data_IF_988616969049
#
_entry.id   IF_988616969049
#
_cell.length_a   1.000
_cell.length_b   1.000
_cell.length_c   1.000
_cell.angle_alpha   90.00
_cell.angle_beta   90.00
_cell.angle_gamma   90.00
#
_symmetry.space_group_name_H-M   'P 1'
#
loop_
_entity.id
_entity.type
_entity.pdbx_description
1 polymer ?
#
# COMPACT_ATOMS: atom_id res chain seq x y z
N UNK A 1 10.69 9.91 -23.11
CA UNK A 1 9.98 9.29 -21.98
C UNK A 1 10.74 8.10 -21.36
N UNK A 2 11.54 8.25 -19.72
CA UNK A 2 11.97 7.54 -19.39
C UNK A 2 11.76 6.00 -19.49
N UNK A 3 12.54 4.91 -19.98
CA UNK A 3 12.47 3.80 -20.20
C UNK A 3 13.19 2.90 -18.60
N UNK A 4 12.25 1.81 -18.29
CA UNK A 4 12.75 1.00 -16.77
C UNK A 4 12.08 -0.14 -17.35
N UNK A 5 12.50 -1.41 -16.11
CA UNK A 5 12.12 -2.35 -16.47
C UNK A 5 10.30 -2.68 -16.16
N UNK A 6 9.80 -1.31 -15.37
CA UNK A 6 8.77 -1.04 -14.83
C UNK A 6 7.86 -0.97 -15.92
N UNK A 7 8.20 0.34 -16.57
CA UNK A 7 7.65 1.01 -17.56
C UNK A 7 7.36 -0.29 -18.75
N UNK A 8 8.37 -1.00 -18.93
CA UNK A 8 8.62 -2.03 -20.06
C UNK A 8 7.64 -3.63 -19.41
N UNK A 9 7.85 -3.70 -18.15
CA UNK A 9 6.68 -4.90 -18.08
C UNK A 9 5.11 -4.41 -17.77
N UNK A 10 4.93 -3.14 -17.70
CA UNK A 10 3.42 -2.69 -17.46
C UNK A 10 2.93 -2.19 -18.99
N UNK A 11 3.68 -2.07 -19.75
CA UNK A 11 3.39 -0.85 -20.84
C UNK A 11 2.92 0.73 -20.12
N UNK A 12 3.02 0.69 -19.33
CA UNK A 12 2.72 2.48 -19.09
C UNK A 12 4.00 3.43 -19.24
N UNK A 13 3.27 4.76 -18.57
CA UNK A 13 4.81 5.78 -19.04
C UNK A 13 5.66 6.30 -18.35
N UNK A 14 4.96 5.97 -17.08
CA UNK A 14 6.09 6.28 -16.14
C UNK A 14 6.20 5.53 -14.90
N UNK A 15 7.76 5.58 -14.38
CA UNK A 15 8.23 4.31 -14.17
C UNK A 15 7.81 4.72 -12.53
N UNK A 16 6.30 4.84 -12.35
CA UNK A 16 5.60 5.52 -11.03
C UNK A 16 4.28 4.58 -10.74
N UNK A 17 3.98 3.63 -9.52
CA UNK A 17 2.78 2.93 -9.08
C UNK A 17 2.11 3.74 -8.11
N UNK A 18 0.60 4.38 -8.55
CA UNK A 18 0.06 5.24 -7.21
C UNK A 18 -0.68 3.64 -6.25
N UNK A 19 -0.15 3.88 -5.19
CA UNK A 19 -0.32 2.89 -4.25
C UNK A 19 -1.94 2.70 -4.19
N UNK A 20 -2.56 1.54 -3.43
CA UNK A 20 -3.77 0.87 -3.58
C UNK A 20 -4.28 1.02 -1.49
N UNK A 21 -4.42 2.38 -1.89
CA UNK A 21 -5.02 3.09 -0.51
C UNK A 21 -6.64 2.79 -0.30
N UNK A 22 -6.65 2.24 1.24
CA UNK A 22 -8.10 2.18 1.76
C UNK A 22 -8.07 2.68 2.89
N UNK A 23 -9.50 2.44 3.29
CA UNK A 23 -10.49 1.23 3.27
C UNK A 23 -10.95 1.93 1.90
N UNK A 24 -11.54 2.93 2.24
CA UNK A 24 -12.12 3.89 0.96
C UNK A 24 -11.76 3.40 -0.30
N UNK A 25 -13.21 3.73 -1.02
CA UNK A 25 -12.91 3.58 -2.71
C UNK A 25 -11.63 4.67 -2.95
N UNK A 26 -11.20 4.13 -4.47
CA UNK A 26 -9.86 5.22 -4.65
C UNK A 26 -10.19 4.75 -5.99
N UNK A 27 -11.38 4.41 -6.35
CA UNK A 27 -11.87 4.82 -8.18
C UNK A 27 -11.42 6.05 -9.03
N UNK A 28 -11.87 7.20 -8.83
CA UNK A 28 -11.11 8.65 -9.54
C UNK A 28 -9.73 8.22 -9.58
N UNK A 29 -9.24 8.34 -7.99
CA UNK A 29 -7.73 8.38 -8.17
C UNK A 29 -7.25 7.79 -9.16
N UNK A 30 -7.53 5.87 -8.78
CA UNK A 30 -6.79 4.71 -9.95
C UNK A 30 -7.37 5.10 -11.34
N UNK A 31 -8.57 5.86 -11.92
CA UNK A 31 -8.76 6.06 -13.10
C UNK A 31 -7.71 7.34 -13.79
N UNK A 32 -7.67 8.36 -12.83
CA UNK A 32 -6.95 9.73 -13.27
C UNK A 32 -5.53 9.15 -12.77
N UNK A 33 -4.40 8.56 -12.84
CA UNK A 33 -3.31 8.37 -12.91
C UNK A 33 -3.28 7.09 -13.84
N UNK A 34 -3.61 6.15 -13.65
CA UNK A 34 -3.90 5.03 -15.22
C UNK A 34 -4.16 6.16 -16.02
N UNK A 35 -4.99 7.08 -16.67
CA UNK A 35 -4.52 7.39 -17.89
C UNK A 35 -3.74 8.73 -17.93
N UNK A 36 -2.89 9.35 -16.53
CA UNK A 36 -1.76 9.67 -16.62
C UNK A 36 -0.71 8.92 -16.76
N UNK A 37 -0.43 7.50 -17.02
CA UNK A 37 0.41 6.81 -17.68
C UNK A 37 1.19 6.06 -16.56
N UNK A 38 0.71 5.99 -15.50
CA UNK A 38 0.88 5.83 -13.90
C UNK A 38 0.21 4.29 -13.88
N UNK A 39 1.08 3.06 -12.98
CA UNK A 39 -0.47 1.78 -12.93
C UNK A 39 -0.49 2.61 -11.96
N UNK A 40 -2.21 2.80 -12.14
CA UNK A 40 -3.49 2.79 -10.77
C UNK A 40 -3.20 1.53 -9.96
N UNK A 41 -3.54 1.65 -9.20
CA UNK A 41 -4.27 0.50 -7.64
C UNK A 41 -5.30 0.99 -7.13
N UNK A 42 -6.42 0.07 -7.90
CA UNK A 42 -7.69 0.52 -6.81
C UNK A 42 -7.60 -0.77 -5.18
N UNK A 43 -7.79 0.40 -4.72
CA UNK A 43 -7.98 -0.59 -2.80
C UNK A 43 -9.15 -1.51 -3.11
N UNK A 44 -9.05 -3.04 -2.31
CA UNK A 44 -9.87 -3.59 -2.26
C UNK A 44 -10.42 -4.04 -0.60
N UNK A 45 -9.64 -3.17 0.18
CA UNK A 45 -9.78 -2.90 1.43
C UNK A 45 -11.07 -2.83 2.16
N UNK A 46 -11.89 -1.95 1.80
CA UNK A 46 -13.36 -1.58 1.77
C UNK A 46 -14.12 -2.73 2.21
N UNK A 47 -13.88 -3.73 1.36
CA UNK A 47 -14.86 -5.06 1.45
C UNK A 47 -14.62 -5.79 3.03
N UNK A 48 -13.58 -5.44 3.57
CA UNK A 48 -13.12 -6.15 4.71
C UNK A 48 -13.54 -6.26 5.91
N UNK A 49 -14.57 -4.06 5.91
CA UNK A 49 -14.56 -3.18 7.26
C UNK A 49 -16.16 -3.36 7.20
N UNK A 50 -17.02 -4.11 6.86
CA UNK A 50 -18.53 -4.34 6.74
C UNK A 50 -18.62 -4.32 8.07
N UNK A 51 -18.14 -5.15 9.12
CA UNK A 51 -18.88 -5.25 10.63
C UNK A 51 -18.05 -4.29 10.99
N UNK A 52 -17.22 -3.80 10.84
CA UNK A 52 -15.97 -2.97 11.44
C UNK A 52 -16.54 -0.89 11.59
N UNK A 53 -16.80 -0.86 10.47
CA UNK A 53 -17.21 0.45 10.24
C UNK A 53 -18.14 0.30 8.48
N UNK A 54 -19.43 0.10 9.17
CA UNK A 54 -20.37 -0.22 8.36
C UNK A 54 -20.65 1.51 7.35
N UNK A 55 -20.22 2.45 7.72
CA UNK A 55 -20.31 3.61 7.29
C UNK A 55 -19.16 3.75 5.77
N UNK A 56 -17.91 3.14 6.14
CA UNK A 56 -17.07 3.31 5.47
C UNK A 56 -16.92 2.24 4.45
N UNK A 57 -17.99 0.82 4.82
CA UNK A 57 -18.34 0.23 3.67
C UNK A 57 -18.96 0.81 2.69
N UNK A 58 -20.34 0.81 3.70
CA UNK A 58 -21.18 1.56 2.40
C UNK A 58 -20.99 2.68 1.39
N UNK A 59 -20.17 3.80 2.27
CA UNK A 59 -18.89 4.62 0.86
C UNK A 59 -18.67 4.23 -0.39
N UNK A 60 -17.83 2.65 0.33
CA UNK A 60 -16.71 1.53 -0.71
C UNK A 60 -17.88 1.28 -1.92
N UNK A 61 -18.81 1.10 -1.36
CA UNK A 61 -19.96 0.28 -2.19
C UNK A 61 -20.59 1.16 -3.40
N UNK A 62 -21.20 2.37 -2.86
CA UNK A 62 -21.88 3.54 -3.47
C UNK A 62 -20.84 4.28 -4.53
N UNK A 63 -19.63 4.40 -4.08
CA UNK A 63 -18.66 5.03 -4.95
C UNK A 63 -18.30 4.09 -6.54
N UNK A 64 -18.66 2.71 -6.01
CA UNK A 64 -18.37 1.94 -6.99
C UNK A 64 -19.85 1.10 -7.81
N UNK A 65 -20.52 2.02 -7.71
CA UNK A 65 -22.35 2.16 -8.85
C UNK A 65 -22.84 1.14 -7.67
N UNK A 66 -22.46 0.59 -7.17
CA UNK A 66 -23.27 -0.58 -6.15
C UNK A 66 -24.24 -0.42 -5.42
N UNK A 67 -25.11 -1.09 -4.29
CA UNK A 67 -26.15 -0.97 -3.50
C UNK A 67 -25.76 -2.05 -2.33
N UNK A 68 -26.11 -1.96 -0.69
CA UNK A 68 -25.98 -2.70 0.14
C UNK A 68 -26.20 -4.08 -0.10
N UNK A 69 -27.23 -4.15 -0.99
CA UNK A 69 -28.44 -5.43 -1.40
C UNK A 69 -27.45 -6.45 -1.90
N UNK A 70 -26.56 -5.13 -2.66
CA UNK A 70 -25.22 -6.30 -3.87
C UNK A 70 -24.79 -7.05 -3.30
N UNK A 71 -24.22 -8.60 -3.95
CA UNK A 71 -23.17 -9.30 -3.42
C UNK A 71 -21.37 -8.58 -3.66
N UNK A 72 -20.61 -9.15 -2.28
CA UNK A 72 -19.57 -8.58 -3.04
C UNK A 72 -18.65 -9.21 -4.44
N UNK A 73 -19.17 -10.20 -5.00
CA UNK A 73 -19.16 -10.38 -6.20
C UNK A 73 -19.69 -9.10 -7.45
N UNK A 74 -21.05 -9.21 -7.52
CA UNK A 74 -21.60 -7.99 -7.93
C UNK A 74 -20.92 -6.57 -7.57
N UNK A 75 -20.53 -6.23 -6.64
CA UNK A 75 -19.94 -4.66 -5.97
C UNK A 75 -18.37 -4.71 -6.80
N UNK A 76 -17.59 -5.90 -7.08
CA UNK A 76 -16.42 -5.99 -7.31
C UNK A 76 -16.35 -6.22 -9.16
N UNK A 77 -17.67 -6.89 -9.35
CA UNK A 77 -17.40 -6.63 -10.84
C UNK A 77 -17.97 -4.61 -11.41
N UNK A 78 -19.01 -4.30 -10.50
CA UNK A 78 -18.95 -2.35 -10.91
C UNK A 78 -18.29 -2.00 -10.74
N UNK A 79 -17.38 -2.10 -9.90
CA UNK A 79 -15.69 -1.42 -9.49
C UNK A 79 -14.86 -1.40 -10.69
N UNK A 80 -14.70 -2.55 -11.35
CA UNK A 80 -13.83 -3.04 -12.54
C UNK A 80 -14.13 -2.66 -13.53
N UNK A 81 -15.61 -2.79 -13.74
CA UNK A 81 -16.62 -2.14 -15.07
C UNK A 81 -15.88 -0.93 -14.99
N UNK A 82 -16.35 0.25 -14.10
CA UNK A 82 -16.53 1.54 -14.17
C UNK A 82 -15.07 1.82 -14.23
N UNK A 83 -13.90 1.31 -13.89
CA UNK A 83 -12.93 1.69 -13.74
C UNK A 83 -11.92 1.44 -15.14
N UNK A 84 -12.28 0.45 -15.33
CA UNK A 84 -12.18 -0.17 -17.28
C UNK A 84 -13.11 1.17 -18.32
N UNK A 85 -13.97 1.39 -17.92
CA UNK A 85 -14.95 2.46 -18.42
C UNK A 85 -13.76 3.11 -18.45
N UNK A 86 -13.40 4.24 -17.30
CA UNK A 86 -12.67 5.26 -17.40
C UNK A 86 -11.85 5.39 -18.05
N UNK A 87 -10.66 4.06 -18.28
CA UNK A 87 -9.21 4.81 -18.65
C UNK A 87 -9.31 3.72 -20.11
N UNK A 88 -10.27 2.67 -20.70
CA UNK A 88 -10.11 2.36 -21.92
C UNK A 88 -9.66 3.73 -23.02
N UNK A 89 -10.33 4.52 -23.21
CA UNK A 89 -9.70 5.42 -24.07
C UNK A 89 -8.39 5.55 -24.57
N UNK A 90 -8.12 5.45 -23.11
CA UNK A 90 -6.45 6.34 -22.61
C UNK A 90 -5.54 5.51 -22.80
N UNK A 91 -6.17 3.59 -22.71
CA UNK A 91 -5.29 2.83 -22.56
C UNK A 91 -4.66 2.99 -21.26
N UNK A 92 -5.08 3.50 -20.09
CA UNK A 92 -4.68 3.32 -18.88
C UNK A 92 -4.40 2.24 -18.47
N UNK A 93 -3.08 1.82 -17.94
CA UNK A 93 -3.43 0.33 -17.32
C UNK A 93 -3.50 0.47 -15.41
N UNK A 94 -4.02 -0.30 -14.80
CA UNK A 94 -5.13 -0.34 -13.74
C UNK A 94 -4.73 -2.10 -13.00
N UNK A 95 -4.64 -2.13 -12.11
CA UNK A 95 -4.51 -3.48 -10.97
C UNK A 95 -5.48 -3.03 -9.99
N UNK A 96 -6.25 -4.09 -8.84
CA UNK A 96 -6.60 -4.33 -7.78
C UNK A 96 -4.90 -4.81 -6.84
N UNK A 97 -5.22 -4.33 -5.07
CA UNK A 97 -4.77 -4.74 -4.17
C UNK A 97 -5.39 -5.65 -3.24
N UNK A 98 -4.81 -6.33 -3.36
CA UNK A 98 -5.37 -7.24 -2.09
C UNK A 98 -4.99 -7.77 -1.04
N UNK A 99 -5.14 -7.26 0.13
CA UNK A 99 -4.76 -7.98 1.35
C UNK A 99 -5.04 -10.05 1.57
N UNK A 100 -3.65 -10.36 2.00
CA UNK A 100 -3.77 -11.92 1.67
C UNK A 100 -3.03 -12.49 2.90
N UNK A 101 -3.26 -11.93 4.30
CA UNK A 101 -3.34 -12.22 5.70
C UNK A 101 -4.11 -13.08 5.94
N UNK A 102 -3.79 -14.45 6.81
CA UNK A 102 -4.16 -15.85 6.62
C UNK A 102 -5.56 -15.71 7.00
N UNK A 103 -5.97 -14.23 8.24
CA UNK A 103 -7.22 -13.66 8.19
C UNK A 103 -8.50 -13.33 7.48
N UNK A 104 -7.80 -12.86 6.38
CA UNK A 104 -8.29 -12.24 5.35
C UNK A 104 -8.07 -13.17 4.01
N UNK A 105 -7.67 -14.42 3.82
CA UNK A 105 -7.76 -15.17 2.94
C UNK A 105 -9.04 -15.78 2.58
N UNK A 106 -9.82 -15.82 2.88
CA UNK A 106 -11.16 -15.88 1.88
C UNK A 106 -11.99 -15.07 1.00
N UNK A 107 -11.85 -13.97 1.82
CA UNK A 107 -12.35 -12.38 0.91
C UNK A 107 -11.41 -12.07 0.05
N UNK A 108 -9.94 -12.27 0.13
CA UNK A 108 -8.82 -12.12 -0.90
C UNK A 108 -9.12 -13.36 -1.86
N UNK A 109 -9.62 -14.16 -2.11
CA UNK A 109 -9.97 -15.51 -2.68
C UNK A 109 -11.00 -14.95 -3.53
N UNK A 110 -12.18 -14.54 -2.53
CA UNK A 110 -13.17 -13.80 -3.55
C UNK A 110 -13.22 -12.69 -4.53
N UNK A 111 -12.18 -12.04 -3.97
CA UNK A 111 -11.59 -10.69 -5.39
C UNK A 111 -10.52 -10.98 -5.95
N UNK A 112 -9.50 -12.24 -6.13
CA UNK A 112 -9.55 -12.84 -6.78
C UNK A 112 -9.97 -13.44 -8.10
N UNK A 113 -10.53 -14.02 -7.29
CA UNK A 113 -11.52 -15.04 -8.34
C UNK A 113 -12.58 -14.03 -9.62
N UNK A 114 -13.18 -12.99 -8.63
CA UNK A 114 -14.11 -12.29 -8.87
C UNK A 114 -13.11 -11.55 -10.31
N UNK A 115 -11.70 -11.12 -9.74
CA UNK A 115 -11.42 -10.05 -11.14
C UNK A 115 -10.92 -10.89 -12.43
N UNK A 116 -10.60 -12.72 -12.14
CA UNK A 116 -10.29 -13.47 -12.98
C UNK A 116 -11.38 -13.79 -13.71
N UNK A 117 -12.92 -14.29 -13.10
CA UNK A 117 -13.59 -14.21 -14.03
C UNK A 117 -14.17 -12.94 -14.49
N UNK A 118 -14.35 -11.96 -14.05
CA UNK A 118 -14.29 -10.70 -14.87
C UNK A 118 -13.20 -10.71 -16.25
N UNK A 119 -12.04 -10.88 -16.21
CA UNK A 119 -11.21 -11.06 -17.15
C UNK A 119 -11.56 -11.77 -18.63
N UNK A 120 -12.17 -13.20 -18.11
CA UNK A 120 -12.57 -14.17 -18.67
C UNK A 120 -13.84 -13.96 -19.73
N UNK A 121 -14.64 -13.39 -18.85
CA UNK A 121 -15.77 -12.65 -19.62
C UNK A 121 -15.91 -11.88 -20.57
N UNK A 122 -14.78 -10.58 -19.97
CA UNK A 122 -14.75 -9.11 -21.12
C UNK A 122 -12.86 -9.35 -21.42
N UNK A 123 -12.98 -10.39 -22.29
CA UNK A 123 -11.42 -9.94 -22.38
C UNK A 123 -10.79 -8.66 -23.10
N UNK A 124 -11.37 -7.71 -23.69
CA UNK A 124 -11.30 -6.61 -23.79
C UNK A 124 -10.42 -5.95 -22.76
N UNK A 125 -10.66 -6.11 -21.56
CA UNK A 125 -10.07 -5.87 -20.45
C UNK A 125 -8.53 -6.21 -20.12
N UNK A 126 -8.45 -7.22 -20.83
CA UNK A 126 -6.81 -7.54 -20.67
C UNK A 126 -5.57 -6.75 -20.79
N UNK A 127 -6.60 -5.28 -21.82
CA UNK A 127 -5.06 -4.46 -22.22
C UNK A 127 -5.47 -3.44 -21.05
N UNK A 128 -6.41 -3.30 -19.90
CA UNK A 128 -6.09 -2.14 -19.14
C UNK A 128 -6.02 -2.58 -18.11
N UNK A 129 -7.25 -3.55 -17.58
CA UNK A 129 -7.12 -4.85 -16.18
C UNK A 129 -5.87 -5.79 -16.17
N UNK A 130 -4.40 -5.42 -15.73
CA UNK A 130 -3.46 -6.35 -15.84
C UNK A 130 -3.01 -6.62 -14.55
N UNK A 131 -2.97 -6.02 -13.40
CA UNK A 131 -2.17 -6.27 -12.12
C UNK A 131 -3.14 -6.64 -11.03
N UNK A 132 -2.76 -7.70 -10.45
CA UNK A 132 -3.09 -7.93 -8.94
C UNK A 132 -1.54 -8.17 -8.53
N UNK A 133 -1.92 -6.94 -7.61
CA UNK A 133 -1.10 -6.41 -6.29
C UNK A 133 -1.58 -7.23 -5.10
N UNK A 134 -0.48 -7.86 -4.33
CA UNK A 134 -0.86 -8.06 -2.90
C UNK A 134 -0.23 -7.58 -2.59
N UNK A 135 -0.41 -8.08 -0.66
CA UNK A 135 -0.19 -7.36 0.17
C UNK A 135 -0.49 -7.85 1.53
N UNK A 136 0.60 -7.35 3.05
CA UNK A 136 -0.51 -7.66 4.04
C UNK A 136 -0.20 -9.62 4.36
N UNK A 137 0.55 -9.97 3.84
CA UNK A 137 0.43 -11.71 4.22
C UNK A 137 1.40 -12.09 3.28
N UNK A 138 1.65 -13.80 2.91
CA UNK A 138 2.11 -14.71 2.54
C UNK A 138 2.09 -14.73 1.03
N UNK A 139 2.94 -14.67 -0.04
CA UNK A 139 2.74 -14.43 -1.68
C UNK A 139 2.22 -16.68 -1.92
N UNK A 140 3.11 -17.45 -0.82
CA UNK A 140 3.35 -18.63 -1.11
C UNK A 140 1.70 -18.98 -1.72
N UNK A 141 0.82 -18.91 -1.27
CA UNK A 141 -0.53 -19.71 -1.50
C UNK A 141 -1.04 -19.27 -2.37
N UNK A 142 -0.99 -18.25 -3.38
CA UNK A 142 -1.52 -17.89 -4.34
C UNK A 142 -0.86 -17.81 -5.31
N UNK A 143 0.55 -18.07 -5.91
CA UNK A 143 0.99 -18.40 -6.94
C UNK A 143 0.54 -19.02 -8.41
N UNK A 144 -0.05 -19.78 -8.20
CA UNK A 144 -0.77 -20.35 -9.22
C UNK A 144 -2.21 -20.25 -9.41
N UNK A 145 -2.70 -19.77 -8.38
CA UNK A 145 -3.91 -19.05 -8.96
C UNK A 145 -3.78 -18.07 -9.66
N UNK A 146 -3.02 -16.82 -9.89
CA UNK A 146 -2.86 -15.69 -10.27
C UNK A 146 -2.05 -15.86 -11.11
N UNK A 147 -1.09 -16.32 -11.58
CA UNK A 147 -0.10 -16.68 -12.97
C UNK A 147 -1.14 -17.42 -13.50
N UNK A 148 -1.77 -18.49 -13.47
CA UNK A 148 -2.81 -18.81 -14.46
C UNK A 148 -4.06 -18.55 -15.03
N UNK A 149 -3.89 -17.26 -14.37
CA UNK A 149 -4.70 -16.20 -14.88
C UNK A 149 -4.60 -15.43 -15.71
N UNK A 150 -3.34 -15.23 -16.29
CA UNK A 150 -2.54 -14.46 -16.99
C UNK A 150 -2.46 -12.82 -16.63
N UNK A 151 -2.47 -12.60 -15.00
CA UNK A 151 -2.22 -10.95 -14.35
C UNK A 151 -0.78 -10.85 -14.27
N UNK A 152 -0.30 -9.93 -14.22
CA UNK A 152 0.71 -9.50 -13.65
C UNK A 152 0.97 -9.31 -12.36
N UNK A 153 1.76 -10.07 -11.52
CA UNK A 153 1.69 -10.36 -9.96
C UNK A 153 2.64 -9.36 -9.39
N UNK A 154 1.75 -8.46 -8.67
CA UNK A 154 2.69 -7.94 -7.81
C UNK A 154 2.87 -7.75 -6.21
N UNK A 155 3.74 -7.87 -5.93
CA UNK A 155 3.61 -8.27 -4.05
C UNK A 155 4.61 -7.27 -3.56
N UNK A 156 4.01 -6.52 -2.38
CA UNK A 156 4.61 -5.53 -1.54
C UNK A 156 5.32 -6.49 0.03
N UNK A 157 6.75 -6.44 -0.29
CA UNK A 157 7.41 -6.38 0.88
C UNK A 157 8.26 -5.75 2.05
N UNK A 158 8.59 -5.97 3.26
CA UNK A 158 8.97 -5.04 4.29
C UNK A 158 10.15 -5.53 4.11
N UNK A 159 11.26 -6.84 3.50
CA UNK A 159 12.58 -7.41 4.25
C UNK A 159 12.85 -8.01 2.46
N UNK A 160 14.38 -8.32 3.15
CA UNK A 160 15.13 -9.01 1.71
C UNK A 160 14.34 -10.42 2.42
N UNK A 161 14.10 -11.15 3.00
CA UNK A 161 13.15 -12.66 3.90
C UNK A 161 11.97 -12.70 2.63
N UNK A 162 11.54 -11.88 3.34
CA UNK A 162 10.01 -11.44 1.92
C UNK A 162 10.63 -11.49 0.58
N UNK A 163 11.63 -10.77 0.43
CA UNK A 163 11.61 -10.59 -1.67
C UNK A 163 11.83 -12.39 -1.97
N UNK A 164 13.21 -13.41 -0.99
CA UNK A 164 13.47 -14.50 -1.15
C UNK A 164 12.06 -15.47 -1.06
N UNK A 165 10.93 -14.95 -0.51
CA UNK A 165 9.48 -15.74 -0.47
C UNK A 165 9.22 -15.48 -1.37
N UNK A 166 8.66 -14.43 -1.96
CA UNK A 166 8.31 -13.74 -3.08
C UNK A 166 8.79 -14.53 -4.60
N UNK A 167 9.93 -14.76 -4.37
CA UNK A 167 11.22 -15.14 -5.54
C UNK A 167 10.57 -16.39 -5.67
N UNK A 168 10.50 -17.06 -4.60
CA UNK A 168 9.84 -18.60 -4.61
C UNK A 168 8.46 -19.20 -5.22
N UNK A 169 7.16 -17.81 -4.53
CA UNK A 169 6.45 -18.00 -5.08
C UNK A 169 6.12 -18.12 -6.57
N UNK A 170 6.84 -17.34 -7.21
CA UNK A 170 7.20 -16.67 -8.13
C UNK A 170 6.68 -15.55 -8.86
N UNK A 171 6.42 -14.61 -8.09
CA UNK A 171 5.95 -12.71 -8.27
C UNK A 171 7.09 -12.01 -9.46
N UNK A 172 6.07 -11.72 -9.81
CA UNK A 172 6.85 -11.30 -10.97
C UNK A 172 7.81 -9.55 -10.90
N UNK A 173 7.14 -8.95 -10.17
CA UNK A 173 7.83 -7.47 -9.88
C UNK A 173 7.45 -7.88 -8.35
N UNK A 174 8.18 -7.06 -7.35
CA UNK A 174 8.49 -7.03 -6.04
C UNK A 174 8.44 -5.53 -5.61
N UNK A 175 7.96 -4.93 -4.44
CA UNK A 175 7.67 -3.55 -4.20
C UNK A 175 8.36 -3.43 -2.45
N UNK A 176 9.68 -2.97 -2.58
CA UNK A 176 10.21 -3.11 -1.30
C UNK A 176 10.16 -1.51 -0.27
N UNK A 177 8.73 -1.97 0.25
CA UNK A 177 8.45 -0.88 1.07
C UNK A 177 9.36 -0.80 2.11
N UNK A 178 10.26 0.28 2.52
CA UNK A 178 10.34 0.50 4.15
C UNK A 178 9.82 1.32 4.68
N UNK A 179 9.99 1.10 6.00
CA UNK A 179 9.67 2.00 7.16
C UNK A 179 8.60 3.30 7.10
N UNK A 180 9.04 4.18 6.23
CA UNK A 180 8.26 5.43 5.75
C UNK A 180 7.03 5.18 5.37
N UNK A 181 6.50 3.64 5.01
CA UNK A 181 5.70 3.62 4.25
C UNK A 181 4.29 3.63 5.52
N UNK A 182 3.26 3.91 4.67
CA UNK A 182 2.00 3.84 5.52
C UNK A 182 1.26 2.62 5.93
N UNK A 183 0.39 2.02 6.91
CA UNK A 183 -0.14 1.11 6.89
C UNK A 183 0.45 0.18 7.70
N UNK A 184 0.62 -1.18 6.83
CA UNK A 184 1.43 -2.43 7.24
C UNK A 184 2.98 -2.18 7.30
N UNK A 185 4.03 -1.68 8.18
CA UNK A 185 4.77 -1.99 8.67
C UNK A 185 5.67 -3.06 9.24
N UNK A 186 7.29 -3.54 8.70
CA UNK A 186 7.29 -5.12 9.89
C UNK A 186 7.94 -4.23 10.84
N UNK A 187 7.94 -5.35 11.78
CA UNK A 187 8.27 -5.02 13.28
C UNK A 187 10.00 -4.75 13.41
N UNK A 188 10.76 -5.21 12.52
CA UNK A 188 12.10 -5.00 12.31
C UNK A 188 11.70 -3.70 11.23
N UNK A 189 11.98 -2.66 11.66
CA UNK A 189 12.05 -1.41 10.76
C UNK A 189 13.22 -1.19 9.94
N UNK A 190 13.38 -1.61 8.68
CA UNK A 190 14.38 -1.04 7.70
C UNK A 190 14.33 -0.10 6.44
N UNK A 191 14.83 1.01 7.07
CA UNK A 191 14.40 2.41 6.06
C UNK A 191 14.50 2.07 4.23
N UNK A 192 13.85 3.13 3.58
CA UNK A 192 13.64 2.74 1.92
C UNK A 192 14.88 2.77 1.66
N UNK A 193 16.35 3.56 2.16
CA UNK A 193 17.55 3.99 1.67
C UNK A 193 18.01 2.43 1.34
N UNK A 194 17.83 1.66 3.03
CA UNK A 194 18.88 0.19 2.97
C UNK A 194 17.83 -0.72 2.54
N UNK A 195 16.77 -0.70 2.36
CA UNK A 195 15.90 -1.92 2.04
C UNK A 195 16.00 -2.05 0.14
N UNK A 196 15.66 -1.01 -0.13
CA UNK A 196 15.52 -1.26 -1.82
C UNK A 196 16.95 -1.64 -2.50
N UNK A 197 17.96 -1.40 -2.17
CA UNK A 197 19.39 -1.59 -2.61
C UNK A 197 19.45 -3.23 -2.16
N UNK A 198 19.27 -3.42 -0.93
CA UNK A 198 19.76 -4.99 -0.29
C UNK A 198 18.74 -5.79 -1.21
N UNK A 199 17.46 -5.25 -1.55
CA UNK A 199 16.57 -6.38 -1.97
C UNK A 199 17.22 -6.65 -4.18
N UNK A 200 17.35 -4.96 -4.44
CA UNK A 200 17.52 -5.52 -5.86
C UNK A 200 19.17 -6.63 -5.54
N UNK A 201 19.98 -6.09 -4.96
CA UNK A 201 21.37 -6.95 -4.96
C UNK A 201 21.27 -8.70 -4.77
N UNK A 202 19.80 -9.09 -3.76
CA UNK A 202 19.35 -10.09 -3.24
C UNK A 202 18.80 -11.01 -4.18
N UNK A 203 18.27 -10.10 -5.39
CA UNK A 203 17.56 -10.51 -6.36
C UNK A 203 17.84 -10.69 -8.21
N UNK A 204 19.64 -9.94 -7.84
CA UNK A 204 20.26 -9.55 -8.94
C UNK A 204 20.02 -10.90 -10.12
N UNK A 205 20.26 -12.02 -9.91
CA UNK A 205 20.21 -13.41 -10.89
C UNK A 205 18.66 -13.96 -11.39
N UNK A 206 17.74 -13.19 -10.55
CA UNK A 206 16.67 -13.58 -10.65
C UNK A 206 15.61 -12.40 -11.85
N UNK A 207 16.28 -11.57 -11.98
CA UNK A 207 15.83 -10.22 -13.03
C UNK A 207 14.70 -10.07 -12.70
N UNK A 208 13.93 -9.70 -11.59
CA UNK A 208 12.65 -9.90 -11.03
C UNK A 208 13.02 -8.34 -10.54
N UNK A 209 12.34 -7.48 -11.28
CA UNK A 209 12.04 -5.81 -11.26
C UNK A 209 11.99 -5.62 -9.73
N UNK A 210 12.30 -4.27 -9.22
CA UNK A 210 12.34 -3.98 -7.74
C UNK A 210 12.14 -2.87 -7.82
N UNK A 211 10.84 -2.28 -6.88
CA UNK A 211 10.10 -0.70 -7.17
C UNK A 211 10.17 -0.37 -5.76
N UNK A 212 10.84 0.63 -4.97
CA UNK A 212 10.95 1.60 -4.22
C UNK A 212 9.67 2.06 -3.29
N UNK A 213 9.14 1.51 -1.86
CA UNK A 213 7.98 2.16 -1.66
C UNK A 213 8.30 2.96 -0.18
N UNK A 214 7.61 3.66 0.44
CA UNK A 214 8.02 4.60 1.84
C UNK A 214 9.17 6.03 1.71
N UNK A 215 8.04 6.69 1.74
CA UNK A 215 9.41 8.05 1.08
C UNK A 215 8.97 8.74 -0.10
N UNK A 216 8.63 8.36 -0.71
CA UNK A 216 9.02 8.25 -2.38
C UNK A 216 7.74 9.71 -2.42
N UNK A 217 8.25 10.37 -3.13
CA UNK A 217 7.07 11.55 -3.39
C UNK A 217 7.11 12.56 -4.68
N UNK A 218 8.32 12.75 -5.14
CA UNK A 218 8.44 13.48 -6.35
C UNK A 218 9.34 13.27 -7.24
N UNK A 219 10.31 13.77 -8.14
CA UNK A 219 11.01 13.64 -9.60
C UNK A 219 12.31 12.91 -8.62
N UNK A 220 12.71 13.89 -7.76
CA UNK A 220 14.11 13.84 -6.61
C UNK A 220 13.95 12.29 -6.42
N UNK A 221 13.15 11.81 -5.44
CA UNK A 221 13.37 10.79 -4.85
C UNK A 221 12.78 9.74 -5.59
N UNK A 222 12.32 9.86 -7.16
CA UNK A 222 12.18 8.70 -7.70
C UNK A 222 13.74 8.33 -8.62
N UNK A 223 14.33 9.43 -8.67
CA UNK A 223 15.94 9.65 -9.41
C UNK A 223 16.74 9.01 -8.64
N UNK A 224 16.33 9.15 -6.85
CA UNK A 224 17.27 8.35 -6.35
C UNK A 224 16.41 6.91 -5.95
N UNK A 225 15.63 6.45 -6.08
CA UNK A 225 14.92 4.91 -6.27
C UNK A 225 15.64 4.46 -7.73
N UNK A 226 15.63 5.05 -8.31
CA UNK A 226 17.09 4.53 -9.94
C UNK A 226 18.13 4.33 -10.04
N UNK A 227 18.71 5.48 -9.17
CA UNK A 227 20.37 5.47 -9.07
C UNK A 227 20.48 3.82 -7.48
N UNK A 228 19.64 3.51 -7.01
CA UNK A 228 20.12 2.72 -6.09
C UNK A 228 19.16 1.02 -6.58
N UNK A 229 19.62 0.96 -7.98
CA UNK A 229 18.89 0.29 -8.55
C UNK A 229 17.32 -0.34 -9.25
N UNK A 230 16.63 0.19 -8.50
CA UNK A 230 14.98 0.28 -8.45
C UNK A 230 14.33 0.67 -10.24
N UNK A 231 13.14 -0.20 -10.47
CA UNK A 231 12.73 -0.11 -11.64
C UNK A 231 11.70 1.21 -11.74
N UNK A 232 11.03 1.71 -10.37
CA UNK A 232 11.05 2.45 -10.27
C UNK A 232 10.32 3.16 -8.58
N UNK A 233 9.49 4.03 -8.21
CA UNK A 233 8.85 4.47 -7.32
C UNK A 233 7.24 3.95 -6.82
N UNK A 234 6.62 3.45 -5.60
CA UNK A 234 5.33 3.41 -5.07
C UNK A 234 5.13 4.97 -4.30
N UNK A 235 3.93 5.25 -4.53
CA UNK A 235 3.90 7.01 -4.04
C UNK A 235 2.26 6.78 -3.42
N UNK A 236 2.08 7.16 -2.46
CA UNK A 236 0.71 6.79 -1.22
C UNK A 236 0.52 8.43 -1.11
N UNK A 237 0.88 8.59 0.01
CA UNK A 237 0.67 9.97 0.29
C UNK A 237 0.84 11.43 -0.54
N UNK A 238 1.56 11.31 -1.49
CA UNK A 238 1.56 12.22 -2.86
C UNK A 238 0.63 11.94 -3.47
N UNK A 239 0.16 10.83 -3.99
CA UNK A 239 -1.70 11.04 -4.78
C UNK A 239 -2.64 11.19 -3.78
N UNK A 240 -2.46 11.00 -2.37
CA UNK A 240 -3.56 11.45 -1.34
C UNK A 240 -4.07 12.36 -1.73
N UNK A 241 -2.81 13.46 -1.55
CA UNK A 241 -3.13 15.17 -1.20
C UNK A 241 -3.71 15.97 -2.77
N UNK A 242 -4.35 14.58 -4.16
CA UNK A 242 -4.06 15.31 -5.31
C UNK A 242 -5.39 15.82 -5.22
N UNK A 243 -5.92 16.61 -6.18
CA UNK A 243 -7.57 16.99 -6.06
C UNK A 243 -8.77 15.43 -6.66
N UNK A 244 -8.63 14.29 -7.49
CA UNK A 244 -8.70 13.48 -7.84
C UNK A 244 -8.48 12.32 -6.58
N UNK A 245 -8.21 12.65 -5.75
CA UNK A 245 -7.96 11.90 -4.75
C UNK A 245 -9.31 11.75 -4.07
N UNK A 246 -10.27 10.54 -3.63
CA UNK A 246 -11.25 10.20 -3.50
C UNK A 246 -11.64 10.45 -2.14
N UNK A 247 -10.44 10.29 -1.12
CA UNK A 247 -10.25 10.89 -0.11
C UNK A 247 -10.69 12.31 0.27
N UNK A 248 -11.69 12.30 1.98
CA UNK A 248 -12.10 13.28 2.12
C UNK A 248 -11.25 15.04 2.36
N UNK A 249 -11.73 15.57 2.51
CA UNK A 249 -11.02 17.33 2.53
C UNK A 249 -10.22 17.20 3.06
N UNK A 250 -10.87 17.01 4.42
CA UNK A 250 -9.95 17.38 5.79
C UNK A 250 -9.00 16.45 5.95
N UNK A 251 -8.82 15.34 4.84
CA UNK A 251 -7.26 14.21 5.14
C UNK A 251 -6.42 15.22 4.35
N UNK A 252 -6.82 15.34 3.40
CA UNK A 252 -6.15 15.97 2.01
C UNK A 252 -5.63 17.35 2.92
N UNK A 253 -5.96 18.37 3.02
CA UNK A 253 -5.90 19.22 3.49
C UNK A 253 -4.60 19.20 4.51
N UNK A 254 -4.82 18.18 5.73
CA UNK A 254 -3.74 17.11 6.72
C UNK A 254 -2.72 17.07 6.37
N UNK A 255 -1.89 16.46 5.06
CA UNK A 255 -1.42 16.03 4.72
C UNK A 255 -0.47 17.31 3.95
N UNK A 256 -1.57 18.60 3.61
CA UNK A 256 -0.88 20.17 2.91
C UNK A 256 -0.12 20.35 4.18
N UNK A 257 -0.90 20.32 5.11
CA UNK A 257 -0.72 21.47 6.60
C UNK A 257 0.77 20.56 7.25
N UNK A 258 1.08 19.28 6.97
CA UNK A 258 2.19 19.13 7.71
C UNK A 258 3.05 19.34 6.94
N UNK A 259 2.88 19.33 5.74
CA UNK A 259 4.10 20.10 5.08
C UNK A 259 4.78 21.36 5.22
N UNK A 260 3.46 22.40 5.87
CA UNK A 260 4.06 23.47 5.75
C UNK A 260 3.84 24.29 7.50
N UNK A 261 4.08 23.22 8.45
CA UNK A 261 4.43 23.67 9.59
C UNK A 261 5.69 24.20 9.94
N UNK A 262 6.40 25.05 10.48
CA UNK A 262 7.13 25.75 10.92
C UNK A 262 8.43 24.72 11.23
N UNK A 263 9.36 24.69 11.10
CA UNK A 263 10.32 24.00 11.01
C UNK A 263 10.91 22.80 10.21
N UNK A 264 9.66 22.06 9.64
CA UNK A 264 9.46 21.23 8.59
C UNK A 264 10.47 21.86 7.15
N UNK A 265 11.06 21.21 7.24
CA UNK A 265 11.74 21.44 5.38
C UNK A 265 10.81 20.44 4.50
N UNK A 266 10.36 21.87 3.69
CA UNK A 266 8.86 21.72 3.17
C UNK A 266 9.34 20.60 2.29
N UNK A 267 8.22 19.31 1.63
CA UNK A 267 8.81 18.75 0.85
C UNK A 267 9.21 17.49 1.01
N UNK A 268 10.15 17.50 1.78
CA UNK A 268 10.67 16.12 2.25
C UNK A 268 10.06 15.07 3.21
N UNK A 269 8.84 15.82 4.19
CA UNK A 269 8.12 15.35 4.94
C UNK A 269 6.60 15.22 4.60
N UNK A 270 5.96 15.51 3.29
CA UNK A 270 5.05 14.83 2.70
C UNK A 270 5.58 13.26 2.23
N UNK A 271 6.96 12.78 2.35
CA UNK A 271 7.84 11.37 2.40
C UNK A 271 7.64 10.72 3.56
N UNK A 272 7.08 11.45 4.57
CA UNK A 272 7.35 11.18 6.02
C UNK A 272 6.19 11.09 6.85
N UNK A 273 5.08 11.79 5.67
CA UNK A 273 3.66 11.33 6.21
C UNK A 273 3.22 9.93 6.34
N UNK A 274 3.59 9.15 6.15
CA UNK A 274 3.33 7.63 6.36
C UNK A 274 3.49 7.35 7.76
N UNK A 275 4.79 7.70 8.42
CA UNK A 275 4.38 7.88 9.89
C UNK A 275 4.03 8.54 11.16
N UNK A 276 3.56 9.45 10.01
CA UNK A 276 2.82 10.74 11.22
C UNK A 276 1.06 9.87 10.79
N UNK A 277 0.64 9.75 9.95
CA UNK A 277 -0.75 8.46 9.47
C UNK A 277 -0.69 7.77 10.90
N UNK A 278 0.45 7.09 11.19
CA UNK A 278 0.40 6.13 12.90
C UNK A 278 0.31 6.98 13.89
N UNK A 279 0.85 8.51 14.03
CA UNK A 279 0.88 8.73 15.19
C UNK A 279 -0.46 10.33 14.98
N UNK A 280 -1.41 10.63 14.12
CA UNK A 280 -2.25 11.41 13.68
C UNK A 280 -3.70 10.35 13.18
N UNK A 281 -3.67 9.25 13.37
CA UNK A 281 -4.47 8.14 12.89
C UNK A 281 -4.83 7.33 14.29
N UNK A 282 -4.14 7.45 15.38
CA UNK A 282 -5.01 7.06 16.61
C UNK A 282 -5.74 8.44 16.12
N UNK A 283 -6.97 7.59 15.89
CA UNK A 283 -8.52 8.54 16.40
C UNK A 283 -8.99 8.46 17.94
N UNK A 284 -8.14 9.56 18.73
CA UNK A 284 -8.51 9.85 19.93
C UNK A 284 -10.39 10.09 20.07
N UNK A 285 -10.71 8.84 20.73
CA UNK A 285 -11.96 8.38 20.47
C UNK A 285 -12.02 9.86 21.66
N UNK A 286 -13.32 10.67 21.44
CA UNK A 286 -13.48 11.50 22.65
C UNK A 286 -13.74 11.14 24.44
N UNK A 287 -12.65 11.16 24.97
CA UNK A 287 -12.28 10.92 26.30
C UNK A 287 -13.48 11.08 26.68
N UNK A 288 -14.57 10.34 26.89
CA UNK A 288 -15.79 10.35 27.83
C UNK A 288 -14.88 10.41 29.16
N UNK A 289 -15.07 11.51 30.00
CA UNK A 289 -15.22 12.12 30.99
C UNK A 289 -15.41 10.92 32.18
N UNK A 290 -14.98 10.22 32.98
CA UNK A 290 -15.12 9.54 34.16
C UNK A 290 -15.06 10.37 35.09
N UNK A 291 -16.31 10.98 35.42
CA UNK A 291 -16.18 11.48 37.31
C UNK A 291 -16.92 9.79 37.85
N UNK A 292 -15.52 10.74 38.67
CA UNK A 292 -15.79 9.88 40.44
C UNK A 292 -15.01 8.51 40.49
N UNK A 293 -13.81 8.60 41.13
CA UNK A 293 -13.72 7.08 42.09
C UNK A 293 -11.91 7.19 42.61
N UNK A 294 -11.61 8.53 43.39
CA UNK A 294 -10.29 8.13 44.01
C UNK A 294 -10.24 7.37 44.93
N UNK A 295 -9.35 6.42 44.64
CA UNK A 295 -8.06 5.77 45.30
C UNK A 295 -6.82 6.06 44.85
N UNK A 296 -6.07 6.57 46.22
CA UNK A 296 -4.75 6.53 46.52
C UNK A 296 -4.01 5.48 46.58
N UNK A 297 -2.95 4.96 45.78
CA UNK A 297 -2.10 3.81 46.25
C UNK A 297 -0.46 4.53 46.34
N UNK A 298 -0.17 4.74 47.98
CA UNK A 298 1.36 5.22 48.29
C UNK A 298 2.46 4.55 47.87
N UNK A 299 3.61 5.16 47.26
CA UNK A 299 4.71 4.80 47.28
C UNK A 299 5.37 3.90 47.93
N UNK A 300 6.38 3.27 46.75
CA UNK A 300 7.71 2.41 47.09
C UNK A 300 9.02 2.88 46.13
N UNK A 301 9.70 3.84 46.49
CA UNK A 301 10.95 4.20 46.57
C UNK A 301 11.86 2.71 46.47
N UNK A 302 12.53 2.48 46.21
CA UNK A 302 13.75 1.86 46.32
C UNK A 302 14.84 2.41 45.86
N UNK A 303 15.67 2.53 46.53
CA UNK A 303 16.86 3.23 46.70
C UNK A 303 18.11 1.85 45.83
N UNK A 304 18.67 2.62 44.95
CA UNK A 304 20.07 1.99 44.30
C UNK A 304 20.78 2.04 45.50
N UNK A 305 21.17 0.56 45.68
CA UNK A 305 22.64 0.41 46.77
C UNK A 305 23.74 -0.26 45.96
N UNK A 306 24.86 1.12 45.97
CA UNK A 306 26.30 0.60 45.34
C UNK A 306 26.96 -0.23 46.01
N UNK A 307 27.15 -1.25 46.11
CA UNK A 307 28.80 -1.61 46.47
C UNK A 307 29.69 -2.31 44.85
N UNK A 308 30.65 -1.44 44.91
CA UNK A 308 32.09 -2.00 44.09
C UNK A 308 32.85 -2.47 45.82
N UNK A 309 33.23 -3.83 45.51
CA UNK A 309 34.32 -4.15 46.27
C UNK A 309 35.17 -5.20 45.50
N UNK A 310 36.44 -4.84 45.44
CA UNK A 310 37.70 -5.76 44.88
C UNK A 310 38.21 -6.81 45.55
N UNK A 311 38.16 -7.82 44.44
CA UNK A 311 39.23 -8.72 45.37
C UNK A 311 40.34 -9.30 43.93
N UNK A 312 41.08 -9.01 44.28
CA UNK A 312 42.77 -9.35 43.16
C UNK A 312 43.10 -10.71 43.64
N UNK A 313 44.15 -11.36 42.67
CA UNK A 313 44.89 -12.16 42.98
C UNK A 313 44.27 -13.98 43.20
N UNK A 314 44.34 -14.76 42.90
CA UNK A 314 45.36 -16.06 42.09
C UNK A 314 45.19 -16.56 40.20
#
# INVERSE_FOLDING_TARGET
MLKTQLTEFLGIKHPIIQAGMGPFSNNKLCIATANAGVLGLLSTSGLFVRDINPGVYKSFVETGGATLEDSQETVLRKVFNQTHNGVKDAKGVFGINVMVSAELAAGAKTIIDTAIKVREEQPEMKETFKVIFTSAGDPMPWGETIKGAGFKWLHVIPSVRSAMRCKKAGVELIVASGHEGGFHTSWEPVHSLILLPAVVEALVDSKIPVVGAGGFCDGKTLAAALALGGAGAQMGTRFLATKEADFAELWKQGVVDAGRRPGNAGGARLCGAGSMGQDTVQYRAPKEHPQDGARSISGHTRRHDDRVSRASHE
#
